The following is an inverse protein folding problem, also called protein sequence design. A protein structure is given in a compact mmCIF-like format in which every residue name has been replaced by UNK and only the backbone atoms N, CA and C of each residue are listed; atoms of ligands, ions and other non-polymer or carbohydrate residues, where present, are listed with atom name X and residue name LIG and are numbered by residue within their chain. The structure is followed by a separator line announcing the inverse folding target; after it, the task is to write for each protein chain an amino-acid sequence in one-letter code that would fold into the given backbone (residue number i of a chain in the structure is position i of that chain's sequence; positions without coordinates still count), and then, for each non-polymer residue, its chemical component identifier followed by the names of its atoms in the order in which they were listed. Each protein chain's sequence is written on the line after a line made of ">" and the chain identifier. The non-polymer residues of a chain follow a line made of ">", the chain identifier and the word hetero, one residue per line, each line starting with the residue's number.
data_IF_116680728866
#
_entry.id   IF_116680728866
#
_cell.length_a   1.000
_cell.length_b   1.000
_cell.length_c   1.000
_cell.angle_alpha   90.00
_cell.angle_beta   90.00
_cell.angle_gamma   90.00
#
_symmetry.space_group_name_H-M   'P 1'
#
loop_
_entity.id
_entity.type
_entity.pdbx_description
1 polymer ?
#
# COMPACT_ATOMS: atom_id res chain seq x y z
N UNK A 1 -21.76 -2.34 49.18
CA UNK A 1 -20.94 -1.62 48.82
C UNK A 1 -19.88 -2.04 47.57
N UNK A 2 -20.59 -3.82 47.17
CA UNK A 2 -19.75 -4.55 46.48
C UNK A 2 -20.25 -4.45 45.11
N UNK A 3 -21.57 -4.12 44.52
CA UNK A 3 -21.75 -3.24 43.54
C UNK A 3 -20.47 -2.86 42.22
N UNK A 4 -19.92 -1.19 43.23
CA UNK A 4 -19.57 -0.96 42.57
C UNK A 4 -17.46 -1.30 42.04
N UNK A 5 -17.79 -2.18 43.41
CA UNK A 5 -16.13 -2.66 43.43
C UNK A 5 -15.95 -3.82 42.10
N UNK A 6 -17.05 -4.38 41.84
CA UNK A 6 -17.21 -5.42 40.84
C UNK A 6 -16.94 -4.63 39.23
N UNK A 7 -18.20 -3.36 39.39
CA UNK A 7 -17.89 -2.53 37.88
C UNK A 7 -16.68 -1.97 37.73
N UNK A 8 -15.98 -1.46 38.67
CA UNK A 8 -14.60 -0.98 38.46
C UNK A 8 -13.41 -2.21 38.25
N UNK A 9 -13.57 -3.46 38.95
CA UNK A 9 -12.16 -4.11 38.27
C UNK A 9 -12.87 -4.73 36.76
N UNK A 10 -14.01 -4.78 36.49
CA UNK A 10 -14.47 -5.22 35.07
C UNK A 10 -14.41 -3.94 34.05
N UNK A 11 -14.91 -3.00 34.42
CA UNK A 11 -14.05 -2.05 33.58
C UNK A 11 -12.50 -1.73 33.29
N UNK A 12 -11.72 -2.11 34.34
CA UNK A 12 -10.70 -2.20 34.82
C UNK A 12 -9.54 -2.97 33.57
N UNK A 13 -10.39 -4.69 33.77
CA UNK A 13 -9.95 -5.48 33.05
C UNK A 13 -10.51 -5.61 31.64
N UNK A 14 -11.90 -4.93 31.19
CA UNK A 14 -11.82 -4.59 29.98
C UNK A 14 -10.84 -3.64 29.19
N UNK A 15 -10.47 -2.47 29.71
CA UNK A 15 -9.29 -1.64 29.42
C UNK A 15 -7.69 -2.21 29.41
N UNK A 16 -7.56 -2.82 30.27
CA UNK A 16 -6.42 -3.71 30.05
C UNK A 16 -6.23 -4.84 29.05
N UNK A 17 -7.30 -5.09 28.70
CA UNK A 17 -7.71 -6.15 27.40
C UNK A 17 -7.63 -5.29 26.61
N UNK A 18 -8.19 -4.20 26.36
CA UNK A 18 -7.97 -3.15 24.77
C UNK A 18 -6.70 -3.17 24.97
N UNK A 19 -6.00 -3.05 25.28
CA UNK A 19 -4.27 -2.04 25.60
C UNK A 19 -3.21 -3.94 25.17
N UNK A 20 -3.35 -4.93 25.42
CA UNK A 20 -2.88 -5.80 24.81
C UNK A 20 -2.87 -6.39 23.93
N UNK A 21 -3.01 -6.02 22.69
CA UNK A 21 -3.74 -7.32 21.64
C UNK A 21 -3.06 -6.28 20.70
N UNK A 22 -2.03 -5.20 20.84
CA UNK A 22 -1.23 -4.90 19.44
C UNK A 22 0.07 -5.50 19.31
N UNK A 23 0.18 -6.14 18.34
CA UNK A 23 1.68 -6.67 17.75
C UNK A 23 2.00 -5.49 16.85
N UNK A 24 3.26 -5.28 16.82
CA UNK A 24 3.62 -4.26 15.73
C UNK A 24 5.21 -4.92 14.80
N UNK A 25 5.08 -4.38 13.86
CA UNK A 25 6.17 -4.36 12.51
C UNK A 25 6.84 -3.38 12.03
N UNK A 26 8.09 -3.93 11.59
CA UNK A 26 8.64 -2.63 10.70
C UNK A 26 8.96 -3.48 9.64
N UNK A 27 8.65 -2.47 8.32
CA UNK A 27 8.44 -3.03 6.83
C UNK A 27 9.05 -2.22 6.01
N UNK A 28 10.12 -2.49 5.47
CA UNK A 28 10.48 -1.88 4.08
C UNK A 28 10.81 -2.25 2.92
N UNK A 29 11.55 -1.37 1.71
CA UNK A 29 11.48 -2.01 0.18
C UNK A 29 12.26 -0.97 -0.50
N UNK A 30 13.17 -1.07 -1.52
CA UNK A 30 13.65 -0.17 -2.00
C UNK A 30 13.93 -0.86 -3.82
N UNK A 31 13.57 -0.08 -5.05
CA UNK A 31 14.20 -1.04 -6.53
C UNK A 31 14.87 0.52 -6.49
N UNK A 32 15.95 0.33 -6.95
CA UNK A 32 16.94 0.74 -8.05
C UNK A 32 17.40 0.10 -9.09
N UNK A 33 16.55 0.38 -10.18
CA UNK A 33 16.90 -0.08 -11.62
C UNK A 33 16.86 0.96 -12.67
N UNK A 34 18.36 1.11 -13.29
CA UNK A 34 18.72 1.76 -13.87
C UNK A 34 18.24 1.50 -15.61
N UNK A 35 17.50 0.16 -15.93
CA UNK A 35 17.52 -0.44 -17.09
C UNK A 35 15.81 0.30 -17.32
N UNK A 36 15.33 0.25 -16.55
CA UNK A 36 13.80 0.93 -16.23
C UNK A 36 13.59 1.97 -15.72
N UNK A 37 14.74 2.89 -14.96
CA UNK A 37 14.52 4.27 -14.30
C UNK A 37 14.14 4.21 -12.67
N UNK A 38 12.97 2.58 -12.76
CA UNK A 38 12.61 2.81 -11.36
C UNK A 38 13.60 2.88 -10.42
N UNK A 39 13.29 4.15 -9.29
CA UNK A 39 14.22 4.45 -8.18
C UNK A 39 12.73 4.91 -7.35
N UNK A 40 12.69 3.92 -6.18
CA UNK A 40 11.51 4.05 -5.16
C UNK A 40 12.45 3.07 -3.86
N UNK A 41 11.45 3.97 -2.82
CA UNK A 41 12.03 3.32 -1.55
C UNK A 41 10.53 3.67 -0.85
N UNK A 42 10.17 2.58 0.27
CA UNK A 42 9.36 2.64 1.53
C UNK A 42 10.06 2.15 2.59
N UNK A 43 9.53 3.03 3.55
CA UNK A 43 9.48 2.51 5.18
C UNK A 43 8.47 2.46 5.75
N UNK A 44 7.86 1.70 6.99
CA UNK A 44 6.72 1.56 7.59
C UNK A 44 7.03 1.05 9.07
N UNK A 45 6.82 1.92 9.88
CA UNK A 45 6.53 1.23 11.12
C UNK A 45 4.97 1.13 11.78
N UNK A 46 4.70 0.14 12.57
CA UNK A 46 3.25 -0.01 13.31
C UNK A 46 3.85 -0.26 14.88
N UNK A 47 3.46 0.47 15.65
CA UNK A 47 3.50 0.34 17.14
C UNK A 47 2.17 1.14 18.01
N UNK A 48 1.91 0.13 18.27
CA UNK A 48 0.56 0.07 18.89
C UNK A 48 -0.19 0.04 17.76
N UNK A 49 -1.33 1.21 18.04
CA UNK A 49 -2.21 1.38 16.98
C UNK A 49 -1.69 2.40 16.18
N UNK A 50 -0.37 2.71 16.28
CA UNK A 50 -0.06 3.74 15.91
C UNK A 50 0.77 3.29 14.58
N UNK A 51 0.78 3.67 13.11
CA UNK A 51 1.77 3.41 12.37
C UNK A 51 1.72 4.69 11.13
N UNK A 52 3.34 4.56 11.10
CA UNK A 52 4.45 5.64 10.59
C UNK A 52 5.51 5.50 9.07
N UNK A 53 5.05 6.28 8.68
CA UNK A 53 6.12 5.74 7.22
C UNK A 53 6.22 6.80 6.18
N UNK A 54 7.30 6.34 5.20
CA UNK A 54 7.40 7.01 4.25
C UNK A 54 7.08 6.48 2.84
N UNK A 55 6.91 7.06 1.90
CA UNK A 55 7.04 6.52 0.57
C UNK A 55 7.99 7.61 -0.27
N UNK A 56 8.77 7.02 -0.98
CA UNK A 56 10.27 8.24 -1.90
C UNK A 56 9.81 7.30 -3.27
N UNK A 57 9.61 7.91 -4.87
CA UNK A 57 9.81 7.67 -5.91
C UNK A 57 10.34 9.24 -6.43
N UNK A 58 11.21 8.61 -7.68
CA UNK A 58 11.83 9.71 -8.54
C UNK A 58 10.28 9.49 -9.69
N UNK A 59 9.79 11.06 -9.83
CA UNK A 59 8.94 11.08 -10.81
C UNK A 59 9.24 11.57 -12.03
N UNK A 60 8.63 10.69 -13.20
CA UNK A 60 9.30 11.14 -14.69
C UNK A 60 9.58 12.34 -14.83
N UNK A 61 9.01 14.12 -13.95
CA UNK A 61 9.98 15.03 -14.32
C UNK A 61 11.07 15.28 -13.36
N UNK A 62 11.76 13.94 -13.20
CA UNK A 62 13.26 14.02 -12.41
C UNK A 62 13.02 14.97 -11.20
N UNK A 63 11.63 15.19 -10.50
CA UNK A 63 11.43 15.33 -9.16
C UNK A 63 11.71 14.11 -7.95
N UNK A 64 11.96 14.36 -7.27
CA UNK A 64 11.80 13.16 -6.30
C UNK A 64 10.17 13.74 -4.97
N UNK A 65 9.76 12.66 -5.08
CA UNK A 65 8.55 12.82 -4.25
C UNK A 65 8.31 11.96 -3.33
N UNK A 66 8.41 13.03 -1.95
CA UNK A 66 8.23 11.89 -1.12
C UNK A 66 6.87 12.46 -0.34
N UNK A 67 6.26 11.31 0.34
CA UNK A 67 4.75 11.56 1.29
C UNK A 67 5.25 10.21 2.63
N UNK A 68 5.17 11.02 3.54
CA UNK A 68 5.54 11.30 4.81
C UNK A 68 3.75 10.95 5.45
N UNK A 69 3.95 9.81 5.84
CA UNK A 69 2.48 9.15 6.59
C UNK A 69 2.70 9.14 8.12
N UNK A 70 1.18 8.50 8.35
CA UNK A 70 0.50 8.68 9.94
C UNK A 70 -0.65 8.20 10.01
N UNK A 71 -1.03 6.89 10.78
CA UNK A 71 -2.14 6.94 10.88
C UNK A 71 -2.41 6.88 12.68
N UNK A 72 -3.48 6.87 13.35
CA UNK A 72 -3.68 7.09 14.60
C UNK A 72 -5.18 6.95 14.96
N UNK A 73 -5.58 6.48 15.84
CA UNK A 73 -7.22 5.87 16.01
C UNK A 73 -8.13 6.97 16.11
N UNK A 74 -7.49 8.31 16.40
CA UNK A 74 -8.37 9.56 17.39
C UNK A 74 -8.24 10.30 15.89
N UNK A 75 -7.10 10.62 14.88
CA UNK A 75 -6.88 11.71 14.30
C UNK A 75 -6.83 11.04 12.75
N UNK A 76 -7.06 9.87 12.72
CA UNK A 76 -7.21 9.42 11.37
C UNK A 76 -5.66 8.58 10.04
N UNK A 77 -5.78 9.18 8.85
CA UNK A 77 -4.45 8.73 8.46
C UNK A 77 -4.36 10.39 8.03
N UNK A 78 -3.17 10.76 7.79
CA UNK A 78 -2.57 12.09 7.35
C UNK A 78 -1.51 11.65 6.73
N UNK A 79 -1.40 12.79 5.70
CA UNK A 79 0.23 12.81 4.85
C UNK A 79 0.88 13.76 4.38
N UNK A 80 1.98 14.04 4.66
CA UNK A 80 2.29 15.84 3.78
C UNK A 80 3.27 14.99 2.53
N UNK A 81 3.13 15.95 1.63
CA UNK A 81 3.86 15.70 0.42
C UNK A 81 4.88 16.65 0.03
N UNK A 82 5.89 16.57 -0.28
CA UNK A 82 6.95 16.98 -0.94
C UNK A 82 7.23 16.30 -2.17
N UNK A 83 7.97 17.54 -2.81
CA UNK A 83 8.48 17.39 -4.06
C UNK A 83 9.78 18.15 -4.18
N UNK A 84 11.31 17.77 -4.00
CA UNK A 84 11.71 18.54 -4.51
C UNK A 84 12.56 17.71 -5.59
N UNK A 85 14.01 18.27 -6.28
CA UNK A 85 14.42 18.54 -7.07
C UNK A 85 15.84 17.50 -6.37
N UNK A 86 16.17 15.91 -7.15
CA UNK A 86 17.42 15.34 -7.04
C UNK A 86 18.38 16.65 -7.33
N UNK A 87 19.23 17.23 -6.53
CA UNK A 87 20.13 17.68 -6.76
C UNK A 87 21.05 18.19 -7.88
N UNK A 88 21.38 19.17 -8.43
CA UNK A 88 21.87 19.45 -10.22
C UNK A 88 22.22 18.37 -10.73
N UNK A 89 23.54 17.63 -10.29
CA UNK A 89 24.15 15.79 -10.74
C UNK A 89 22.73 15.27 -10.94
N UNK A 90 21.93 15.06 -9.98
CA UNK A 90 20.51 13.98 -10.14
C UNK A 90 20.07 14.62 -10.95
N UNK A 91 19.99 15.48 -11.72
CA UNK A 91 19.05 16.11 -12.50
C UNK A 91 19.24 15.88 -13.92
N UNK A 92 20.78 16.21 -14.16
CA UNK A 92 21.54 15.97 -15.55
C UNK A 92 21.51 14.71 -15.47
N UNK A 93 21.91 13.54 -14.63
CA UNK A 93 21.65 12.28 -14.74
C UNK A 93 20.32 11.53 -15.00
N UNK A 94 19.31 12.01 -14.83
CA UNK A 94 17.66 11.42 -14.92
C UNK A 94 16.86 11.90 -16.44
N UNK A 95 17.80 13.28 -17.19
CA UNK A 95 17.18 13.67 -18.38
C UNK A 95 18.00 13.13 -19.66
N UNK A 96 19.39 12.72 -18.75
CA UNK A 96 20.07 11.71 -19.62
C UNK A 96 19.58 10.47 -19.89
N UNK A 97 19.16 9.76 -18.66
CA UNK A 97 18.65 8.79 -18.91
C UNK A 97 17.56 8.66 -19.26
N UNK A 98 16.18 9.81 -19.47
CA UNK A 98 14.80 9.80 -20.42
C UNK A 98 15.54 9.91 -21.70
N UNK A 99 16.41 10.78 -21.70
CA UNK A 99 16.96 11.02 -23.47
C UNK A 99 17.05 9.55 -24.01
N UNK A 100 17.72 8.89 -23.33
CA UNK A 100 18.40 7.19 -23.83
C UNK A 100 16.88 6.53 -23.62
N UNK A 101 15.94 6.74 -23.03
CA UNK A 101 14.96 5.69 -22.94
C UNK A 101 14.45 5.80 -23.95
N UNK A 102 14.13 4.39 -25.28
CA UNK A 102 13.70 4.20 -25.98
C UNK A 102 12.21 4.12 -26.18
N UNK A 103 11.36 5.21 -26.84
CA UNK A 103 9.75 5.01 -26.34
C UNK A 103 9.31 3.71 -26.28
N UNK A 104 9.38 3.38 -24.79
CA UNK A 104 8.30 2.37 -24.84
C UNK A 104 7.10 1.20 -25.68
N UNK A 105 7.92 0.73 -26.30
CA UNK A 105 7.06 -0.67 -27.26
C UNK A 105 5.49 -0.48 -27.23
N UNK A 106 5.07 0.16 -27.79
CA UNK A 106 3.40 0.37 -27.31
C UNK A 106 2.94 -1.12 -27.50
N UNK A 107 2.70 -1.69 -26.44
CA UNK A 107 1.73 -3.17 -26.59
C UNK A 107 0.73 -2.78 -26.97
N UNK A 108 0.25 -3.61 -28.03
CA UNK A 108 -1.03 -3.49 -28.93
C UNK A 108 -2.39 -3.24 -27.97
N UNK A 109 -3.26 -2.66 -28.45
CA UNK A 109 -4.40 -2.38 -27.46
C UNK A 109 -5.17 -3.65 -27.73
N UNK A 110 -5.12 -4.21 -26.29
CA UNK A 110 -6.25 -5.10 -26.25
C UNK A 110 -7.49 -5.24 -26.68
N UNK A 111 -8.13 -5.21 -27.60
CA UNK A 111 -9.69 -4.84 -28.22
C UNK A 111 -10.85 -5.16 -27.09
N UNK A 112 -10.54 -3.94 -26.48
CA UNK A 112 -12.37 -4.10 -25.25
C UNK A 112 -13.59 -5.01 -25.53
N UNK A 113 -13.34 -6.11 -25.80
CA UNK A 113 -14.38 -7.15 -26.34
C UNK A 113 -15.54 -6.73 -24.95
N UNK A 114 -17.01 -5.94 -24.97
CA UNK A 114 -17.73 -5.97 -23.99
C UNK A 114 -17.50 -7.56 -23.28
N UNK A 115 -17.38 -7.35 -21.68
CA UNK A 115 -17.62 -8.72 -21.35
C UNK A 115 -19.03 -8.50 -20.66
N UNK A 116 -20.18 -9.34 -21.92
CA UNK A 116 -21.38 -9.54 -21.82
C UNK A 116 -21.53 -10.78 -21.22
N UNK A 117 -21.80 -10.20 -19.52
CA UNK A 117 -21.86 -11.94 -18.67
C UNK A 117 -23.20 -12.55 -19.48
N UNK A 118 -22.78 -13.32 -20.16
CA UNK A 118 -23.80 -14.66 -21.01
C UNK A 118 -23.84 -15.08 -19.59
N UNK A 119 -24.90 -14.88 -18.58
CA UNK A 119 -25.71 -15.80 -17.21
C UNK A 119 -26.29 -16.90 -17.98
N UNK A 120 -25.17 -17.71 -17.69
CA UNK A 120 -26.04 -19.46 -18.25
C UNK A 120 -26.89 -19.89 -16.30
N UNK A 121 -28.26 -19.69 -16.86
CA UNK A 121 -29.30 -20.19 -15.99
C UNK A 121 -28.92 -19.99 -14.67
N UNK A 122 -28.76 -19.49 -13.90
CA UNK A 122 -28.96 -19.13 -12.39
C UNK A 122 -29.91 -19.64 -12.01
N UNK A 123 -30.61 -21.46 -11.48
CA UNK A 123 -31.22 -21.87 -10.79
C UNK A 123 -30.69 -21.73 -9.09
N UNK A 124 -31.12 -21.12 -8.60
CA UNK A 124 -30.72 -20.51 -6.93
C UNK A 124 -31.50 -21.42 -5.92
N UNK A 125 -30.20 -22.62 -5.78
CA UNK A 125 -31.11 -23.57 -5.13
C UNK A 125 -29.35 -24.71 -4.64
N UNK A 126 -28.32 -24.44 -4.27
CA UNK A 126 -27.86 -25.25 -3.13
C UNK A 126 -26.74 -23.89 -2.77
N UNK A 127 -26.47 -23.95 -1.53
CA UNK A 127 -24.85 -23.63 -1.04
C UNK A 127 -24.45 -24.21 -0.89
N UNK A 128 -22.65 -23.75 -1.06
CA UNK A 128 -21.60 -24.42 -0.69
C UNK A 128 -20.80 -24.77 -2.65
N UNK A 129 -20.09 -24.28 -2.95
CA UNK A 129 -18.30 -24.84 -3.49
C UNK A 129 -17.57 -23.73 -3.80
N UNK A 130 -16.65 -23.08 -2.84
CA UNK A 130 -15.26 -22.20 -3.63
C UNK A 130 -14.62 -23.65 -4.35
N UNK A 131 -14.78 -23.34 -5.90
CA UNK A 131 -14.15 -24.21 -6.36
C UNK A 131 -13.08 -23.23 -7.51
N UNK A 132 -12.01 -23.46 -6.77
CA UNK A 132 -10.94 -22.25 -7.46
C UNK A 132 -11.10 -23.01 -9.21
N UNK A 133 -11.30 -22.25 -10.17
CA UNK A 133 -10.63 -22.40 -11.11
C UNK A 133 -8.80 -23.04 -11.50
N UNK A 134 -9.03 -24.35 -11.98
CA UNK A 134 -7.64 -24.56 -12.16
C UNK A 134 -6.96 -23.60 -13.39
N UNK A 135 -6.29 -23.42 -13.42
CA UNK A 135 -4.95 -22.43 -14.44
C UNK A 135 -4.50 -21.13 -13.83
N UNK A 136 -4.57 -20.69 -13.22
CA UNK A 136 -4.12 -19.55 -12.35
C UNK A 136 -2.34 -19.75 -12.07
N UNK A 137 -1.40 -19.13 -12.38
CA UNK A 137 -0.04 -19.32 -12.63
C UNK A 137 0.29 -19.11 -11.54
N UNK A 138 0.88 -19.26 -10.80
CA UNK A 138 1.18 -19.20 -9.38
C UNK A 138 3.02 -17.97 -9.37
N UNK A 139 2.45 -16.91 -8.63
CA UNK A 139 3.17 -15.51 -8.68
C UNK A 139 4.08 -15.89 -7.41
#
# INVERSE_FOLDING_TARGET
>A
MQCIKVTMTALLMAFCMLQMASAGYNFGYGVKDPSTGDIKDQQETKNGDQITGYYRLLDADGLVRTVNYQSHPLTGFTAQVSRDPIGMEGQAKYRSLEAAAEPQKSWPAIPRIPLVPTIPNARLDDGIAYGLPEGYPLW
#
